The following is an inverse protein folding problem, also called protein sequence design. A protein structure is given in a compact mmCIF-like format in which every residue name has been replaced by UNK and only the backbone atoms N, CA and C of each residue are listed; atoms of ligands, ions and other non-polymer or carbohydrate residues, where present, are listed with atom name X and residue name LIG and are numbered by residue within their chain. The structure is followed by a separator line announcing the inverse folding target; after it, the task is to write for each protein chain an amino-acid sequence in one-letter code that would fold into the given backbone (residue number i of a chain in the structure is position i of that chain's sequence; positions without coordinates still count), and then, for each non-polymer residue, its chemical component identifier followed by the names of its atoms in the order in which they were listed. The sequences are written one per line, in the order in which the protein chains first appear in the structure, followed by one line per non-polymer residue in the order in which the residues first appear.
data_IF_667128826295
#
_entry.id   IF_667128826295
#
_cell.length_a   1.000
_cell.length_b   1.000
_cell.length_c   1.000
_cell.angle_alpha   90.00
_cell.angle_beta   90.00
_cell.angle_gamma   90.00
#
_symmetry.space_group_name_H-M   'P 1'
#
loop_
_entity.id
_entity.type
_entity.pdbx_description
1 polymer ?
#
# COMPACT_ATOMS: atom_id res chain seq x y z
N UNK A 1 15.70 -44.85 -12.98
CA UNK A 1 14.77 -44.63 -11.48
C UNK A 1 15.42 -43.13 -11.83
N UNK A 2 15.03 -42.07 -12.16
CA UNK A 2 14.89 -40.44 -11.42
C UNK A 2 13.85 -40.08 -11.02
N UNK A 3 14.64 -40.02 -10.04
CA UNK A 3 12.73 -39.24 -8.45
C UNK A 3 12.65 -37.95 -8.56
N UNK A 4 11.85 -37.48 -9.60
CA UNK A 4 11.40 -36.00 -9.77
C UNK A 4 10.97 -35.51 -8.18
N UNK A 5 12.15 -34.55 -7.83
CA UNK A 5 11.37 -33.74 -6.80
C UNK A 5 10.08 -32.78 -6.83
N UNK A 6 9.18 -33.14 -6.55
CA UNK A 6 8.48 -31.77 -6.40
C UNK A 6 7.94 -30.81 -5.78
N UNK A 7 8.58 -29.82 -5.66
CA UNK A 7 8.85 -28.47 -4.69
C UNK A 7 7.31 -28.35 -4.32
N UNK A 8 6.90 -28.93 -3.28
CA UNK A 8 5.55 -28.07 -2.66
C UNK A 8 5.43 -26.46 -2.66
N UNK A 9 4.12 -26.16 -3.22
CA UNK A 9 4.24 -24.93 -3.66
C UNK A 9 2.85 -24.73 -2.41
N UNK A 10 3.22 -23.74 -1.85
CA UNK A 10 2.55 -23.35 -0.43
C UNK A 10 1.46 -22.30 -0.97
N UNK A 11 0.20 -23.93 -0.94
CA UNK A 11 -1.27 -23.54 -0.78
C UNK A 11 -1.50 -22.49 0.22
N UNK A 12 -2.13 -20.93 -0.55
CA UNK A 12 -2.57 -20.24 -0.15
C UNK A 12 -4.28 -20.98 0.46
N UNK A 13 -4.20 -20.56 1.41
CA UNK A 13 -5.59 -21.57 2.34
C UNK A 13 -6.95 -20.66 1.26
N UNK A 14 -7.17 -21.62 0.75
CA UNK A 14 -8.68 -21.37 0.12
C UNK A 14 -10.45 -20.91 0.72
N UNK A 15 -10.06 -21.19 2.40
CA UNK A 15 -10.73 -20.62 3.28
C UNK A 15 -10.68 -19.56 3.95
N UNK A 16 -10.39 -18.22 4.12
CA UNK A 16 -10.31 -17.24 4.92
C UNK A 16 -11.77 -17.99 6.05
N UNK A 17 -11.13 -18.56 6.77
CA UNK A 17 -11.54 -18.65 8.11
C UNK A 17 -12.60 -17.61 8.39
N UNK A 18 -14.13 -18.19 8.15
CA UNK A 18 -15.44 -17.49 8.77
C UNK A 18 -15.15 -16.44 9.89
N UNK A 19 -14.24 -17.02 11.19
CA UNK A 19 -14.36 -16.18 12.44
C UNK A 19 -13.76 -14.75 11.83
N UNK A 20 -13.60 -14.31 10.82
CA UNK A 20 -13.26 -12.62 11.00
C UNK A 20 -14.53 -12.33 10.10
N UNK A 21 -15.53 -11.99 10.90
CA UNK A 21 -16.76 -11.64 10.22
C UNK A 21 -16.38 -9.99 10.14
N UNK A 22 -16.04 -9.56 9.65
CA UNK A 22 -15.83 -8.08 9.46
C UNK A 22 -17.36 -7.11 9.54
N UNK A 23 -17.46 -6.61 10.50
CA UNK A 23 -18.90 -5.39 10.97
C UNK A 23 -18.86 -4.50 9.81
N UNK A 24 -19.36 -5.09 8.22
CA UNK A 24 -19.82 -3.83 7.66
C UNK A 24 -20.82 -2.88 8.11
N UNK A 25 -21.08 -2.75 9.51
CA UNK A 25 -21.23 -1.36 10.12
C UNK A 25 -21.22 -0.12 9.64
N UNK A 26 -22.28 1.05 10.03
CA UNK A 26 -21.84 2.36 9.40
C UNK A 26 -20.52 2.85 10.77
N UNK A 27 -19.53 3.45 9.96
CA UNK A 27 -18.42 3.66 10.60
C UNK A 27 -18.77 4.08 12.24
N UNK A 28 -18.09 3.92 13.05
CA UNK A 28 -18.47 4.55 14.11
C UNK A 28 -17.37 6.18 14.37
N UNK A 29 -17.94 7.35 14.38
CA UNK A 29 -17.72 8.48 14.08
C UNK A 29 -16.79 8.33 15.11
N UNK A 30 -16.47 7.80 16.02
CA UNK A 30 -15.33 7.95 17.36
C UNK A 30 -15.01 6.67 17.65
N UNK A 31 -13.67 6.41 17.17
CA UNK A 31 -12.62 5.72 17.56
C UNK A 31 -11.76 7.26 17.72
N UNK A 32 -11.61 7.78 19.49
CA UNK A 32 -10.71 8.46 19.50
C UNK A 32 -9.35 7.67 19.87
N UNK A 33 -8.24 8.40 19.86
CA UNK A 33 -6.93 8.10 19.45
C UNK A 33 -6.43 7.06 18.13
N UNK A 34 -6.82 8.10 17.61
CA UNK A 34 -5.83 7.92 16.26
C UNK A 34 -4.84 9.08 16.65
N UNK A 35 -3.69 9.03 17.23
CA UNK A 35 -2.68 9.59 17.58
C UNK A 35 -2.07 10.55 16.43
N UNK A 36 -2.21 11.51 15.79
CA UNK A 36 -1.59 12.41 14.76
C UNK A 36 -0.34 12.95 15.28
N UNK A 37 0.24 11.91 15.36
CA UNK A 37 1.54 12.18 15.70
C UNK A 37 2.51 12.54 14.96
N UNK A 38 3.28 13.50 15.00
CA UNK A 38 4.37 13.96 13.87
C UNK A 38 5.39 12.72 13.86
N UNK A 39 5.31 12.26 12.57
CA UNK A 39 6.96 10.85 12.48
C UNK A 39 7.78 11.32 13.13
N UNK A 40 8.41 10.67 14.31
CA UNK A 40 9.56 10.37 14.55
C UNK A 40 11.02 10.73 13.53
N UNK A 41 12.12 10.51 14.01
CA UNK A 41 13.49 10.32 13.32
C UNK A 41 13.32 8.80 12.77
N UNK A 42 12.73 8.40 13.99
CA UNK A 42 12.69 6.60 13.76
C UNK A 42 11.74 6.03 12.47
N UNK A 43 10.52 6.68 12.41
CA UNK A 43 9.63 6.31 11.47
C UNK A 43 9.97 6.59 10.60
N UNK A 44 10.79 7.90 10.15
CA UNK A 44 11.35 8.20 8.71
C UNK A 44 12.69 7.15 8.01
N UNK A 45 13.03 6.77 9.37
CA UNK A 45 14.48 6.12 8.84
C UNK A 45 13.94 4.51 8.59
N UNK A 46 12.94 4.55 9.02
CA UNK A 46 12.32 3.31 9.68
C UNK A 46 11.82 2.79 7.79
N UNK A 47 10.91 3.65 7.19
CA UNK A 47 9.89 4.25 5.55
C UNK A 47 11.58 3.81 4.96
N UNK A 48 12.47 4.83 5.24
CA UNK A 48 13.44 4.86 4.27
C UNK A 48 14.79 2.94 3.87
N UNK A 49 14.54 2.72 5.12
CA UNK A 49 15.32 1.21 4.93
C UNK A 49 14.19 0.39 4.29
N UNK A 50 12.99 0.10 4.61
CA UNK A 50 11.94 -0.35 4.16
C UNK A 50 11.40 -0.20 2.59
N UNK A 51 11.79 1.04 2.04
CA UNK A 51 11.63 1.42 0.85
C UNK A 51 13.05 0.89 0.02
N UNK A 52 13.89 0.73 0.62
CA UNK A 52 15.46 1.02 -0.46
C UNK A 52 15.65 -0.64 -0.38
N UNK A 53 14.73 -2.08 1.33
CA UNK A 53 14.76 -3.13 1.18
C UNK A 53 13.87 -4.20 0.32
N UNK A 54 13.05 -3.24 -0.09
CA UNK A 54 11.51 -3.75 -0.79
C UNK A 54 12.11 -4.28 -2.14
N UNK A 55 13.12 -4.77 -2.35
CA UNK A 55 13.25 -5.54 -3.54
C UNK A 55 11.83 -6.69 -3.85
N UNK A 56 11.49 -7.10 -2.72
CA UNK A 56 10.51 -8.67 -2.91
C UNK A 56 8.91 -7.66 -3.30
N UNK A 57 8.94 -6.28 -3.30
CA UNK A 57 7.30 -5.92 -3.37
C UNK A 57 7.49 -5.67 -5.05
N UNK A 58 7.28 -6.75 -5.49
CA UNK A 58 7.33 -6.12 -7.27
C UNK A 58 6.17 -5.75 -7.40
N UNK A 59 6.55 -4.48 -8.11
CA UNK A 59 5.48 -3.72 -8.49
C UNK A 59 4.91 -2.43 -7.58
N UNK A 60 5.01 -2.52 -6.14
CA UNK A 60 4.20 -1.77 -5.02
C UNK A 60 5.50 -1.30 -4.11
N UNK A 61 6.65 -1.16 -4.60
CA UNK A 61 8.02 -0.35 -3.76
C UNK A 61 7.67 1.24 -4.33
N UNK A 62 7.70 1.48 -3.40
CA UNK A 62 7.71 3.35 -3.15
C UNK A 62 9.32 3.08 -3.16
N UNK A 63 10.17 3.87 -4.29
CA UNK A 63 11.49 4.15 -4.57
C UNK A 63 11.62 5.54 -5.37
N UNK A 64 11.67 6.50 -4.51
CA UNK A 64 12.27 7.88 -4.72
C UNK A 64 13.42 8.13 -4.75
N UNK A 65 13.98 9.15 -5.59
CA UNK A 65 15.56 9.34 -5.75
C UNK A 65 15.78 10.25 -4.30
N UNK A 66 15.42 10.17 -3.27
CA UNK A 66 15.42 10.92 -2.06
C UNK A 66 17.06 11.00 -1.66
N UNK A 67 17.75 11.86 -1.16
CA UNK A 67 18.85 11.86 -0.47
C UNK A 67 18.70 11.35 1.18
N UNK A 68 19.09 11.57 1.41
CA UNK A 68 18.85 11.26 3.34
C UNK A 68 18.36 12.45 4.02
N UNK A 69 18.58 13.71 3.63
CA UNK A 69 17.58 14.83 4.00
C UNK A 69 16.25 14.97 3.83
N UNK A 70 16.11 13.88 2.26
CA UNK A 70 14.98 14.55 1.36
C UNK A 70 13.79 13.72 2.43
N UNK A 71 14.25 12.40 3.05
CA UNK A 71 13.22 11.77 3.84
C UNK A 71 12.65 12.45 5.27
N UNK A 72 13.77 13.01 5.75
CA UNK A 72 12.94 13.65 7.03
C UNK A 72 12.20 15.24 6.10
N UNK A 73 12.39 15.45 5.36
CA UNK A 73 11.42 16.66 4.99
C UNK A 73 9.97 16.27 4.59
N UNK A 74 10.06 15.39 4.11
CA UNK A 74 9.16 14.46 3.43
C UNK A 74 8.00 13.67 4.22
N UNK A 75 8.85 13.23 4.61
CA UNK A 75 8.24 12.73 6.50
C UNK A 75 7.54 13.60 7.01
N UNK A 76 7.89 15.11 7.43
CA UNK A 76 7.26 16.00 8.33
C UNK A 76 6.15 16.38 7.74
N UNK A 77 5.98 15.84 6.35
CA UNK A 77 4.48 16.37 5.94
C UNK A 77 3.41 15.50 6.50
N UNK A 78 4.10 14.14 6.21
CA UNK A 78 3.47 12.37 6.64
C UNK A 78 2.69 12.34 8.19
N UNK A 79 1.29 12.02 8.60
CA UNK A 79 1.14 11.33 9.35
C UNK A 79 1.13 10.41 9.81
N UNK A 80 1.68 9.83 11.47
CA UNK A 80 1.88 8.09 11.84
C UNK A 80 0.78 7.75 12.20
N UNK A 81 0.20 6.74 11.50
CA UNK A 81 -1.13 5.80 11.71
C UNK A 81 -0.48 4.27 12.49
N UNK A 82 -0.75 4.12 13.05
CA UNK A 82 -1.20 2.72 13.54
C UNK A 82 -2.44 2.05 13.48
N UNK A 83 -2.26 1.32 12.40
CA UNK A 83 -3.74 0.19 12.54
C UNK A 83 -3.62 -1.13 12.84
N UNK A 84 -4.26 -1.59 13.62
CA UNK A 84 -5.06 -2.32 14.15
C UNK A 84 -5.18 -3.70 13.22
N UNK A 85 -4.82 -5.35 13.12
CA UNK A 85 -5.06 -6.28 12.05
C UNK A 85 -6.71 -5.99 11.84
N UNK A 86 -6.89 -5.97 10.57
CA UNK A 86 -8.01 -6.01 9.85
C UNK A 86 -8.65 -4.73 9.90
N UNK A 87 -7.91 -3.20 10.14
CA UNK A 87 -8.52 -1.88 9.66
C UNK A 87 -8.00 -1.62 8.20
N UNK A 88 -9.67 -0.97 7.68
CA UNK A 88 -9.49 -0.76 6.36
C UNK A 88 -8.65 0.25 5.90
N UNK A 89 -8.02 0.01 5.04
CA UNK A 89 -6.96 1.48 4.74
C UNK A 89 -7.57 2.35 3.51
N UNK A 90 -8.15 1.04 2.01
CA UNK A 90 -8.89 2.05 1.35
C UNK A 90 -9.73 0.89 0.85
N UNK A 91 -11.24 1.60 0.94
CA UNK A 91 -12.67 1.29 0.66
C UNK A 91 -12.83 1.26 -1.07
N UNK A 92 -13.44 0.08 -1.64
CA UNK A 92 -13.75 0.50 -3.16
C UNK A 92 -15.20 1.44 -3.25
N UNK A 93 -14.81 1.87 -4.14
CA UNK A 93 -15.71 3.32 -4.59
C UNK A 93 -15.28 4.23 -3.64
N UNK A 94 -14.76 4.33 -2.65
CA UNK A 94 -14.10 6.00 -2.05
C UNK A 94 -12.92 6.36 -2.70
N UNK A 95 -12.99 7.86 -2.46
CA UNK A 95 -11.23 8.12 -2.65
C UNK A 95 -11.14 9.91 -2.01
N UNK A 96 -10.40 8.92 -0.88
CA UNK A 96 -10.22 9.95 -0.31
C UNK A 96 -8.71 10.94 -0.38
N UNK A 97 -8.19 10.35 -1.62
CA UNK A 97 -6.95 11.10 -1.85
C UNK A 97 -5.72 10.93 -0.87
N UNK A 98 -5.38 10.02 0.17
CA UNK A 98 -4.71 10.28 1.22
C UNK A 98 -3.30 8.83 0.09
N UNK A 99 -2.36 8.92 0.09
CA UNK A 99 -1.22 8.07 0.36
C UNK A 99 -0.97 7.48 1.60
N UNK A 100 -0.80 6.34 1.41
CA UNK A 100 -0.03 5.48 2.80
C UNK A 100 1.12 4.53 2.42
N UNK A 101 2.27 4.78 2.99
CA UNK A 101 3.43 4.26 3.00
C UNK A 101 3.72 3.22 4.24
N UNK A 102 3.61 1.67 4.03
CA UNK A 102 4.06 0.65 4.64
C UNK A 102 5.49 0.94 5.46
N UNK A 103 5.35 1.13 6.70
CA UNK A 103 6.37 1.09 7.82
C UNK A 103 6.90 -0.03 8.26
N UNK A 104 5.83 -0.78 8.84
CA UNK A 104 5.95 -1.69 9.74
C UNK A 104 4.56 -2.73 9.44
N UNK A 105 5.03 -4.01 9.85
CA UNK A 105 3.47 -4.67 9.31
C UNK A 105 3.14 -5.10 8.06
N UNK A 106 2.27 -5.91 7.85
CA UNK A 106 1.41 -5.99 6.00
C UNK A 106 0.09 -5.61 5.93
N UNK A 107 -0.25 -5.02 4.86
CA UNK A 107 -1.33 -5.15 4.20
C UNK A 107 -1.84 -5.63 2.91
N UNK A 108 -2.72 -6.31 3.36
CA UNK A 108 -3.61 -7.13 1.93
C UNK A 108 -4.79 -6.36 1.23
N UNK A 109 -4.18 -6.50 -0.18
CA UNK A 109 -5.43 -5.90 -0.96
C UNK A 109 -5.48 -6.58 -2.17
N UNK A 110 -6.48 -6.34 -2.45
CA UNK A 110 -7.55 -7.32 -3.67
C UNK A 110 -8.19 -5.87 -4.53
N UNK A 111 -8.74 -6.22 -6.03
CA UNK A 111 -9.54 -6.14 -6.63
C UNK A 111 -11.00 -5.97 -5.73
N UNK A 112 -12.01 -4.39 -6.50
CA UNK A 112 -12.93 -4.85 -6.14
C UNK A 112 -14.00 -6.07 -6.84
N UNK A 113 -14.56 -6.20 -6.21
CA UNK A 113 -15.55 -7.46 -6.76
C UNK A 113 -14.53 -9.19 -7.37
N UNK A 114 -13.31 -9.28 -6.89
CA UNK A 114 -12.47 -10.01 -7.46
C UNK A 114 -12.77 -11.01 -6.74
N UNK A 115 -13.55 -11.48 -5.32
CA UNK A 115 -14.30 -12.34 -4.50
C UNK A 115 -15.00 -13.51 -5.52
N UNK A 116 -15.44 -12.58 -6.76
CA UNK A 116 -16.53 -13.59 -7.60
C UNK A 116 -15.96 -14.28 -8.61
N UNK A 117 -14.66 -13.62 -9.05
CA UNK A 117 -14.06 -14.29 -9.69
C UNK A 117 -12.94 -15.26 -9.80
N UNK A 118 -12.61 -16.10 -10.64
CA UNK A 118 -11.72 -17.40 -10.17
C UNK A 118 -10.12 -16.79 -10.66
N UNK A 119 -10.53 -15.61 -10.93
CA UNK A 119 -8.68 -14.83 -10.74
C UNK A 119 -8.67 -13.79 -9.78
N UNK A 120 -9.16 -13.65 -8.10
CA UNK A 120 -9.08 -13.07 -7.89
C UNK A 120 -7.60 -13.03 -7.56
N UNK A 121 -6.43 -11.72 -7.46
CA UNK A 121 -5.00 -11.74 -7.20
C UNK A 121 -4.94 -10.96 -5.74
N UNK A 122 -5.33 -11.59 -4.81
CA UNK A 122 -4.73 -10.72 -3.40
C UNK A 122 -3.28 -10.74 -3.47
N UNK A 123 -2.99 -9.46 -3.27
CA UNK A 123 -1.28 -9.37 -2.78
C UNK A 123 -1.27 -9.20 -1.41
N UNK A 124 0.10 -9.62 -1.14
CA UNK A 124 0.27 -8.72 0.59
C UNK A 124 1.38 -7.65 0.18
N UNK A 125 1.37 -7.01 0.79
CA UNK A 125 1.84 -5.63 0.23
C UNK A 125 3.12 -5.45 1.99
N UNK A 126 3.63 -5.39 1.84
CA UNK A 126 5.04 -5.46 3.14
C UNK A 126 5.65 -4.27 3.19
N UNK A 127 6.51 -3.79 3.84
CA UNK A 127 7.00 -2.51 4.38
C UNK A 127 7.46 -2.13 3.17
N UNK A 128 7.74 -0.79 3.17
CA UNK A 128 8.05 0.02 1.55
C UNK A 128 7.35 0.01 0.32
N UNK A 129 6.13 -0.69 0.69
CA UNK A 129 4.83 -0.47 -0.08
C UNK A 129 4.38 0.91 -0.19
N UNK A 130 3.96 1.31 -1.10
CA UNK A 130 2.70 2.50 -1.26
C UNK A 130 1.47 1.82 -1.66
N UNK A 131 0.07 1.94 -1.15
CA UNK A 131 -0.75 2.29 -1.83
C UNK A 131 -1.99 3.44 -1.82
N UNK A 132 -2.98 3.64 -2.33
CA UNK A 132 -4.27 4.64 -2.74
C UNK A 132 -3.13 5.97 -4.10
N UNK A 133 -2.05 5.30 -4.51
CA UNK A 133 -0.96 6.33 -5.93
C UNK A 133 -2.43 6.60 -7.11
N UNK A 134 -2.96 5.96 -7.19
CA UNK A 134 -4.30 5.86 -7.89
C UNK A 134 -4.69 7.23 -8.21
N UNK A 135 -5.10 7.55 -6.83
CA UNK A 135 -5.39 8.88 -6.46
C UNK A 135 -4.76 10.43 -6.73
N UNK A 136 -3.66 10.10 -6.82
CA UNK A 136 -2.76 11.14 -7.34
C UNK A 136 -3.25 11.58 -9.00
N UNK A 137 -3.32 10.71 -9.65
CA UNK A 137 -3.38 10.78 -11.16
C UNK A 137 -4.99 10.49 -11.57
N UNK A 138 -5.67 10.20 -10.90
CA UNK A 138 -7.30 10.03 -11.21
C UNK A 138 -7.77 10.56 -9.65
N UNK A 139 -8.63 11.33 -10.31
CA UNK A 139 -10.39 11.71 -9.92
C UNK A 139 -10.83 10.41 -9.57
N UNK A 140 -11.16 9.48 -10.30
CA UNK A 140 -11.94 7.94 -10.25
C UNK A 140 -12.17 7.71 -8.61
N UNK A 141 -13.03 6.90 -8.52
CA UNK A 141 -13.66 6.18 -6.74
C UNK A 141 -12.16 5.01 -7.32
N UNK A 142 -11.44 4.49 -5.81
CA UNK A 142 -10.67 3.61 -5.76
C UNK A 142 -11.76 1.81 -6.09
N UNK A 143 -10.60 1.29 -6.91
CA UNK A 143 -11.50 -0.15 -7.16
C UNK A 143 -10.46 -1.14 -6.24
N UNK A 144 -9.83 -0.47 -4.75
CA UNK A 144 -9.10 -1.81 -4.44
C UNK A 144 -9.78 -1.54 -2.70
N UNK A 145 -9.90 -2.93 -2.68
CA UNK A 145 -9.68 -3.05 -1.17
C UNK A 145 -8.55 -3.39 -0.28
N UNK A 146 -8.27 -2.53 0.36
CA UNK A 146 -7.04 -2.55 1.22
C UNK A 146 -6.84 -2.59 3.21
N UNK A 147 -6.70 -3.92 3.49
CA UNK A 147 -6.73 -4.13 4.65
C UNK A 147 -5.45 -4.58 5.31
N UNK A 148 -4.98 -3.73 7.17
CA UNK A 148 -4.06 -4.48 7.77
C UNK A 148 -4.18 -5.96 8.01
N UNK A 149 -3.25 -6.66 7.56
CA UNK A 149 -3.63 -8.21 7.73
C UNK A 149 -3.16 -8.21 9.21
N UNK A 150 -2.06 -7.66 9.97
CA UNK A 150 -1.80 -7.66 11.51
C UNK A 150 -1.60 -6.34 11.74
N UNK A 151 -1.17 -6.05 13.25
CA UNK A 151 -1.18 -4.36 13.46
C UNK A 151 0.31 -3.87 12.60
N UNK A 152 -0.05 -3.07 12.08
CA UNK A 152 0.71 -2.01 10.85
C UNK A 152 1.04 -0.81 11.19
N UNK A 153 2.20 -0.11 10.59
CA UNK A 153 2.13 1.13 11.29
C UNK A 153 2.21 2.06 9.72
N UNK A 154 1.72 2.62 9.45
CA UNK A 154 1.69 3.57 7.93
C UNK A 154 2.33 4.72 8.22
N UNK A 155 2.57 5.34 7.06
CA UNK A 155 2.54 7.32 6.85
C UNK A 155 1.80 7.62 6.50
N UNK A 156 0.58 8.46 6.05
CA UNK A 156 -0.37 8.92 5.80
C UNK A 156 0.04 10.20 5.27
N UNK A 157 0.26 10.45 3.76
CA UNK A 157 0.14 11.84 3.14
C UNK A 157 -1.69 12.18 2.64
N UNK A 158 -1.38 13.49 3.14
CA UNK A 158 -3.48 13.53 2.67
C UNK A 158 -3.09 14.74 1.56
N UNK A 159 -4.02 14.83 0.80
CA UNK A 159 -3.99 15.32 -0.44
C UNK A 159 -3.48 17.33 -0.48
N UNK A 160 -4.48 18.03 0.89
CA UNK A 160 -3.13 19.31 1.42
C UNK A 160 -2.16 19.10 1.89
N UNK A 161 -1.56 18.17 2.37
CA UNK A 161 0.09 18.15 2.34
C UNK A 161 0.64 17.47 1.49
N UNK A 162 0.13 17.03 0.80
CA UNK A 162 0.78 16.71 -0.85
C UNK A 162 0.91 17.98 -1.43
N UNK A 163 -0.06 19.01 -1.50
CA UNK A 163 0.31 20.32 -2.13
C UNK A 163 1.15 21.15 -1.45
N UNK A 164 0.83 21.22 -0.13
CA UNK A 164 1.76 21.86 0.59
C UNK A 164 2.98 21.36 0.65
N UNK A 165 3.43 20.09 0.34
CA UNK A 165 4.68 19.47 -0.34
C UNK A 165 5.64 20.01 -1.21
N UNK A 166 4.63 19.89 -2.44
CA UNK A 166 4.80 20.21 -3.77
C UNK A 166 5.21 22.01 -3.95
N UNK A 167 4.27 22.70 -2.91
CA UNK A 167 4.37 24.03 -2.95
C UNK A 167 5.96 24.56 -2.53
N UNK A 168 5.82 23.62 -1.25
CA UNK A 168 7.42 23.93 -0.74
C UNK A 168 8.62 23.68 -0.67
N UNK A 169 8.55 22.42 -1.20
CA UNK A 169 10.10 21.11 -1.74
C UNK A 169 9.53 20.36 -3.07
N UNK A 170 9.48 21.82 -4.17
CA UNK A 170 9.03 21.03 -5.47
C UNK A 170 9.84 19.97 -5.88
N UNK A 171 11.38 19.58 -5.75
CA UNK A 171 12.17 18.57 -6.10
C UNK A 171 11.32 17.25 -5.29
N UNK A 172 11.65 17.31 -4.47
CA UNK A 172 10.67 16.38 -3.14
C UNK A 172 9.29 16.07 -4.09
N UNK A 173 8.32 16.79 -4.17
CA UNK A 173 7.17 16.66 -4.71
C UNK A 173 6.93 16.02 -6.34
N UNK A 174 8.01 16.35 -7.06
CA UNK A 174 8.12 15.40 -7.98
C UNK A 174 8.88 14.30 -8.17
N UNK A 175 9.68 13.94 -7.20
CA UNK A 175 10.52 12.52 -6.83
C UNK A 175 9.08 11.51 -6.03
N UNK A 176 8.37 12.67 -5.58
CA UNK A 176 7.22 11.80 -4.83
C UNK A 176 5.74 11.09 -6.04
N UNK A 177 5.94 12.19 -7.08
CA UNK A 177 4.96 11.94 -8.25
C UNK A 177 5.66 10.47 -9.36
N UNK A 178 6.91 11.23 -9.21
CA UNK A 178 7.60 10.07 -9.92
C UNK A 178 7.52 8.68 -9.63
N UNK A 179 8.08 8.36 -8.41
CA UNK A 179 8.00 7.03 -7.64
C UNK A 179 6.28 6.62 -7.50
N UNK A 180 5.34 7.37 -7.30
CA UNK A 180 4.10 6.68 -7.59
C UNK A 180 3.66 6.05 -9.04
N UNK A 181 4.13 7.05 -9.78
CA UNK A 181 3.42 6.49 -11.31
C UNK A 181 4.38 5.18 -11.96
N UNK A 182 5.78 5.28 -10.99
CA UNK A 182 6.34 3.90 -11.82
C UNK A 182 5.66 2.80 -11.09
N UNK A 183 5.20 2.63 -9.88
CA UNK A 183 4.66 1.87 -9.22
C UNK A 183 3.21 1.64 -10.04
N UNK A 184 2.72 2.50 -10.26
CA UNK A 184 1.20 2.18 -11.50
C UNK A 184 2.18 1.04 -12.87
N UNK A 185 3.06 1.82 -13.30
CA UNK A 185 3.59 1.58 -14.24
C UNK A 185 3.81 0.31 -14.08
N UNK A 186 4.47 -0.29 -13.04
CA UNK A 186 4.67 -1.53 -13.04
C UNK A 186 3.72 -2.70 -12.50
N UNK A 187 2.66 -2.42 -11.93
CA UNK A 187 1.35 -3.06 -11.92
C UNK A 187 0.88 -3.25 -12.97
N UNK A 188 0.97 -2.23 -14.40
CA UNK A 188 -0.15 -2.47 -15.36
C UNK A 188 1.21 -3.46 -16.56
N UNK A 189 2.29 -3.09 -16.49
CA UNK A 189 3.24 -4.40 -16.93
C UNK A 189 2.94 -5.99 -16.59
N UNK A 190 2.82 -5.83 -14.95
CA UNK A 190 2.70 -7.06 -14.50
C UNK A 190 1.04 -7.97 -15.15
N UNK A 191 0.08 -7.14 -14.78
CA UNK A 191 -1.16 -7.24 -15.03
C UNK A 191 -1.21 -7.96 -16.69
N UNK A 192 -1.12 -6.93 -17.76
CA UNK A 192 -0.39 -7.22 -18.88
C UNK A 192 0.22 -8.66 -19.61
N UNK A 193 1.74 -8.93 -19.11
CA UNK A 193 1.99 -10.23 -19.11
C UNK A 193 1.17 -11.61 -18.55
N UNK A 194 0.49 -11.13 -17.75
CA UNK A 194 -0.53 -12.56 -16.62
C UNK A 194 -2.01 -12.03 -17.71
N UNK A 195 -2.13 -11.56 -18.43
CA UNK A 195 -3.25 -11.40 -19.56
C UNK A 195 -2.43 -12.65 -20.62
N UNK A 196 -1.62 -11.96 -21.09
CA UNK A 196 -0.83 -13.08 -22.35
C UNK A 196 -0.70 -14.68 -22.11
N UNK A 197 0.00 -14.54 -20.93
CA UNK A 197 -0.27 -16.07 -20.07
C UNK A 197 -1.26 -17.02 -20.32
N UNK A 198 -2.49 -15.98 -19.64
CA UNK A 198 -4.02 -16.50 -19.43
C UNK A 198 -4.46 -17.20 -20.67
N UNK A 199 -3.76 -16.49 -21.75
CA UNK A 199 -4.55 -17.09 -22.91
C UNK A 199 -4.10 -17.64 -24.33
N UNK A 200 -2.91 -18.04 -23.21
CA UNK A 200 -2.17 -19.31 -24.18
C UNK A 200 -2.24 -20.44 -23.40
#
# INVERSE_FOLDING_TARGET
MFHTSITARAAIPSSVDRRFAFDDGPFPAKLGLCDNLAPATDDCEALRFAAEAARSNAGNAFRPAFATGDWRVFASFCVVRRLPAGHRVLIPGRSDGVLHFVVEGSLWQEAAGAAQAATSQAKVLQPGAIVGEDAVFSDGPCALDVRALEDSLVLELTLPRRKELAASCPEIGFELLRAAGAVIAARNRMSGLRAEVAAN
#
